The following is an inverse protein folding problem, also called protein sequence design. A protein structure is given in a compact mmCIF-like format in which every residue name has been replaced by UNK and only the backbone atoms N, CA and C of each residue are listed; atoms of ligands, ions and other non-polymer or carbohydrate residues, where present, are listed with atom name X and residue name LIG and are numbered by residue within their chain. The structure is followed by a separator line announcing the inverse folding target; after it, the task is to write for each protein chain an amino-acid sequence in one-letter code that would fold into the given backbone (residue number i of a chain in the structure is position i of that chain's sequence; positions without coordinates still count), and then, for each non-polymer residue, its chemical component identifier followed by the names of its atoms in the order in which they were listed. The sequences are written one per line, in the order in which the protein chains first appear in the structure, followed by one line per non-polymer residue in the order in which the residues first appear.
data_IF_132100829136
#
_entry.id   IF_132100829136
#
_cell.length_a   1.000
_cell.length_b   1.000
_cell.length_c   1.000
_cell.angle_alpha   90.00
_cell.angle_beta   90.00
_cell.angle_gamma   90.00
#
_symmetry.space_group_name_H-M   'P 1'
#
loop_
_entity.id
_entity.type
_entity.pdbx_description
1 polymer ?
#
# COMPACT_ATOMS: atom_id res chain seq x y z
N UNK A 1 -41.67 -8.87 13.03
CA UNK A 1 -40.22 -8.87 13.55
C UNK A 1 -39.40 -8.88 12.64
N UNK A 2 -38.23 -8.19 11.75
CA UNK A 2 -37.21 -8.15 10.55
C UNK A 2 -36.33 -9.32 11.47
N UNK A 3 -36.05 -10.52 10.88
CA UNK A 3 -34.87 -11.07 10.86
C UNK A 3 -33.46 -9.98 10.48
N UNK A 4 -33.14 -10.05 11.68
CA UNK A 4 -31.79 -9.55 10.77
C UNK A 4 -30.45 -10.38 10.49
N UNK A 5 -30.30 -10.55 9.29
CA UNK A 5 -29.14 -11.58 8.79
C UNK A 5 -27.99 -11.08 8.30
N UNK A 6 -27.05 -11.27 9.49
CA UNK A 6 -25.44 -11.58 9.02
C UNK A 6 -25.18 -12.14 8.11
N UNK A 7 -24.69 -11.54 6.77
CA UNK A 7 -23.64 -12.52 5.80
C UNK A 7 -22.43 -12.26 6.16
N UNK A 8 -21.72 -13.87 5.65
CA UNK A 8 -20.37 -13.71 5.62
C UNK A 8 -19.76 -12.85 4.62
N UNK A 9 -19.33 -12.11 4.51
CA UNK A 9 -18.86 -11.35 2.79
C UNK A 9 -18.21 -12.76 2.40
N UNK A 10 -18.22 -12.41 0.93
CA UNK A 10 -17.66 -14.00 0.10
C UNK A 10 -16.03 -14.21 0.03
N UNK A 11 -15.81 -13.39 1.03
CA UNK A 11 -13.90 -13.85 1.37
C UNK A 11 -13.75 -15.00 2.33
N UNK A 12 -14.73 -14.53 3.40
CA UNK A 12 -14.76 -15.42 4.66
C UNK A 12 -15.52 -16.67 4.16
N UNK A 13 -16.10 -16.59 3.00
CA UNK A 13 -17.02 -18.12 2.66
C UNK A 13 -16.44 -18.63 2.20
N UNK A 14 -15.53 -18.22 1.12
CA UNK A 14 -14.33 -19.01 0.03
C UNK A 14 -13.25 -19.46 1.07
N UNK A 15 -12.67 -18.61 2.54
CA UNK A 15 -11.43 -19.38 3.24
C UNK A 15 -12.24 -20.61 3.72
N UNK A 16 -13.65 -20.32 4.31
CA UNK A 16 -14.54 -21.45 4.91
C UNK A 16 -14.47 -22.88 3.84
N UNK A 17 -14.74 -22.29 2.76
CA UNK A 17 -14.77 -23.33 1.76
C UNK A 17 -13.33 -24.33 1.06
N UNK A 18 -12.25 -22.80 1.63
CA UNK A 18 -11.18 -23.70 1.11
C UNK A 18 -9.88 -22.87 1.45
N UNK A 19 -10.11 -23.05 3.24
CA UNK A 19 -8.78 -22.39 3.91
C UNK A 19 -7.27 -22.45 3.73
N UNK A 20 -6.67 -23.66 3.13
CA UNK A 20 -5.12 -23.61 2.69
C UNK A 20 -5.16 -23.05 1.80
N UNK A 21 -6.22 -22.44 0.59
CA UNK A 21 -5.97 -21.62 -0.51
C UNK A 21 -6.08 -20.16 -0.92
N UNK A 22 -6.37 -19.79 0.80
CA UNK A 22 -7.41 -18.20 0.73
C UNK A 22 -7.25 -18.11 2.47
N UNK A 23 -6.99 -16.14 2.39
CA UNK A 23 -7.01 -15.69 3.20
C UNK A 23 -8.06 -15.40 4.12
N UNK A 24 -8.77 -15.21 4.95
CA UNK A 24 -9.97 -14.54 5.35
C UNK A 24 -10.01 -12.76 5.21
N UNK A 25 -9.13 -12.52 4.93
CA UNK A 25 -9.06 -10.73 4.63
C UNK A 25 -8.85 -10.06 3.59
N UNK A 26 -9.56 -9.37 3.25
CA UNK A 26 -9.92 -8.20 1.89
C UNK A 26 -8.22 -7.52 1.69
N UNK A 27 -8.12 -7.08 2.51
CA UNK A 27 -6.46 -6.24 2.99
C UNK A 27 -5.88 -6.23 4.03
N UNK A 28 -4.58 -5.55 4.00
CA UNK A 28 -3.37 -5.50 4.73
C UNK A 28 -2.72 -4.22 4.53
N UNK A 29 -1.87 -3.80 5.50
CA UNK A 29 -1.06 -2.80 5.46
C UNK A 29 0.48 -3.04 5.71
N UNK A 30 1.40 -2.86 5.58
CA UNK A 30 2.87 -2.53 5.99
C UNK A 30 3.55 -1.82 5.82
N UNK A 31 4.04 -1.38 6.85
CA UNK A 31 4.68 0.03 7.16
C UNK A 31 6.17 -0.37 7.13
N UNK A 32 7.40 -0.65 5.92
CA UNK A 32 8.67 -1.04 5.51
C UNK A 32 9.18 -0.28 6.51
N UNK A 33 10.11 -0.70 7.12
CA UNK A 33 11.41 0.42 7.52
C UNK A 33 12.83 0.11 6.96
N UNK A 34 13.60 1.27 7.14
CA UNK A 34 14.46 1.51 6.43
C UNK A 34 15.65 0.74 6.90
N UNK A 35 15.62 -0.71 6.94
CA UNK A 35 16.70 -1.46 6.59
C UNK A 35 16.50 -2.43 5.65
N UNK A 36 17.10 -3.14 5.18
CA UNK A 36 16.83 -4.80 4.53
C UNK A 36 16.54 -5.75 5.07
N UNK A 37 17.37 -6.16 6.68
CA UNK A 37 16.52 -6.62 7.50
C UNK A 37 15.99 -6.48 8.57
N UNK A 38 15.41 -7.23 9.69
CA UNK A 38 14.46 -7.41 10.53
C UNK A 38 12.78 -7.64 10.08
N UNK A 39 11.72 -7.44 11.16
CA UNK A 39 10.83 -8.35 10.65
C UNK A 39 9.69 -7.06 10.14
N UNK A 40 10.05 -5.88 10.18
CA UNK A 40 9.36 -4.69 9.13
C UNK A 40 10.21 -4.16 8.14
N UNK A 41 11.45 -4.78 7.71
CA UNK A 41 13.09 -4.21 6.65
C UNK A 41 12.08 -4.93 5.36
N UNK A 42 12.52 -4.55 4.62
CA UNK A 42 12.45 -4.61 2.98
C UNK A 42 11.75 -6.11 2.51
N UNK A 43 13.15 -7.19 3.07
CA UNK A 43 13.27 -8.37 2.70
C UNK A 43 11.57 -8.82 3.25
N UNK A 44 11.52 -8.55 4.88
CA UNK A 44 10.30 -8.92 5.35
C UNK A 44 9.12 -8.73 4.51
N UNK A 45 8.95 -7.80 4.25
CA UNK A 45 7.74 -7.02 3.17
C UNK A 45 7.27 -7.41 2.23
N UNK A 46 8.55 -7.91 1.28
CA UNK A 46 8.58 -8.93 -0.26
C UNK A 46 7.80 -10.22 0.03
N UNK A 47 8.30 -10.77 1.24
CA UNK A 47 7.73 -11.72 1.78
C UNK A 47 5.98 -11.94 2.21
N UNK A 48 5.76 -10.62 2.92
CA UNK A 48 4.33 -10.76 3.36
C UNK A 48 3.47 -10.19 2.29
N UNK A 49 3.67 -9.13 1.42
CA UNK A 49 3.26 -8.85 -0.14
C UNK A 49 3.17 -10.24 -1.08
N UNK A 50 4.19 -11.16 -1.13
CA UNK A 50 3.72 -12.44 -1.74
C UNK A 50 3.21 -13.08 -1.17
N UNK A 51 2.83 -13.20 -0.43
CA UNK A 51 2.22 -14.24 0.86
C UNK A 51 0.57 -13.65 0.60
N UNK A 52 0.61 -12.24 0.71
CA UNK A 52 -0.67 -11.79 0.88
C UNK A 52 -1.46 -11.85 -0.91
N UNK A 53 -0.89 -11.75 -1.67
CA UNK A 53 -1.10 -11.40 -3.12
C UNK A 53 -1.38 -13.42 -3.65
N UNK A 54 -0.74 -14.27 -3.15
CA UNK A 54 -1.23 -15.20 -3.38
C UNK A 54 -2.25 -15.98 -2.81
N UNK A 55 -2.64 -15.66 -2.21
CA UNK A 55 -3.64 -16.02 -0.93
C UNK A 55 -4.76 -14.80 -1.74
N UNK A 56 -4.68 -13.92 -2.36
CA UNK A 56 -5.65 -13.16 -2.48
C UNK A 56 -6.27 -11.75 -1.80
N UNK A 57 -5.57 -11.66 -1.20
CA UNK A 57 -5.22 -10.39 -0.38
C UNK A 57 -4.66 -9.01 -0.86
N UNK A 58 -5.05 -7.80 -0.95
CA UNK A 58 -4.28 -7.00 -1.52
C UNK A 58 -3.51 -6.46 0.23
N UNK A 59 -2.79 -5.79 -0.68
CA UNK A 59 -1.51 -5.16 0.37
C UNK A 59 -1.62 -3.39 0.15
N UNK A 60 -1.81 -2.56 1.30
CA UNK A 60 -1.00 -1.53 1.17
C UNK A 60 0.41 -1.25 1.83
N UNK A 61 1.50 -0.96 1.11
CA UNK A 61 2.84 -1.06 1.46
C UNK A 61 3.23 0.64 1.70
N UNK A 62 3.27 1.41 2.59
CA UNK A 62 3.92 2.45 3.26
C UNK A 62 5.70 2.58 2.90
N UNK A 63 6.07 3.41 1.83
CA UNK A 63 7.68 3.29 1.84
C UNK A 63 8.04 4.73 2.34
N UNK A 64 7.45 5.67 3.37
CA UNK A 64 7.77 6.52 3.67
C UNK A 64 9.09 7.11 4.41
N UNK A 65 9.25 5.38 5.19
CA UNK A 65 10.44 5.83 5.99
C UNK A 65 11.88 5.68 5.82
N UNK A 66 11.67 5.18 3.96
CA UNK A 66 13.05 4.71 3.28
C UNK A 66 13.64 5.98 2.91
N UNK A 67 15.19 5.93 3.50
CA UNK A 67 16.03 6.68 3.16
C UNK A 67 16.16 7.18 1.29
N UNK A 68 15.92 8.25 1.44
CA UNK A 68 16.11 9.12 -0.26
C UNK A 68 17.14 8.54 -1.09
N UNK A 69 16.46 8.65 -2.31
CA UNK A 69 17.81 7.96 -3.42
C UNK A 69 18.95 9.24 -3.61
N UNK A 70 20.44 8.21 -3.51
CA UNK A 70 21.38 9.17 -2.63
C UNK A 70 21.91 9.62 -1.78
N UNK A 71 21.06 9.12 -0.92
CA UNK A 71 21.79 9.12 0.54
C UNK A 71 22.65 7.80 0.80
N UNK A 72 24.01 8.19 1.58
CA UNK A 72 24.69 7.03 1.78
C UNK A 72 24.76 6.47 2.60
N UNK A 73 25.12 5.15 3.24
CA UNK A 73 25.07 4.61 4.31
C UNK A 73 26.30 4.61 4.57
N UNK A 74 26.67 4.72 6.03
CA UNK A 74 27.94 4.56 6.72
C UNK A 74 29.12 2.95 6.32
N UNK A 75 28.90 2.46 5.35
CA UNK A 75 29.54 1.76 4.52
C UNK A 75 29.66 1.83 3.16
N UNK A 76 29.47 3.58 2.43
CA UNK A 76 30.07 3.97 1.07
C UNK A 76 29.16 3.07 -0.56
N UNK A 77 27.63 2.95 0.58
CA UNK A 77 26.99 2.30 -0.29
C UNK A 77 25.40 3.72 -0.79
N UNK A 78 25.50 3.97 -1.61
CA UNK A 78 24.06 4.71 -1.81
C UNK A 78 23.44 3.72 -2.04
N UNK A 79 21.99 4.76 -1.49
CA UNK A 79 20.76 4.27 -1.60
C UNK A 79 19.74 4.59 -2.81
N UNK A 80 19.04 3.22 -3.43
CA UNK A 80 18.37 4.15 -4.89
C UNK A 80 17.03 4.29 -4.67
N UNK A 81 16.27 4.44 -2.73
CA UNK A 81 15.49 5.48 -2.81
C UNK A 81 14.06 4.52 -3.10
N UNK A 82 12.91 5.07 -2.51
CA UNK A 82 11.38 4.11 -2.54
C UNK A 82 11.53 4.22 -3.69
N UNK A 83 11.40 4.70 -5.00
CA UNK A 83 10.98 4.65 -6.35
C UNK A 83 11.35 2.84 -6.92
N UNK A 84 12.65 2.80 -6.84
CA UNK A 84 13.23 1.27 -6.95
C UNK A 84 12.91 0.63 -6.57
N UNK A 85 12.44 0.51 -5.23
CA UNK A 85 11.82 -0.59 -4.39
C UNK A 85 10.44 -0.75 -5.19
N UNK A 86 9.51 0.06 -5.28
CA UNK A 86 8.41 0.75 -5.75
C UNK A 86 8.09 -0.77 -7.20
N UNK A 87 9.04 -0.84 -7.84
CA UNK A 87 9.38 -1.58 -9.49
C UNK A 87 9.40 -2.99 -8.58
N UNK A 88 9.97 -3.45 -7.34
CA UNK A 88 10.06 -4.44 -7.23
C UNK A 88 8.52 -5.45 -6.83
N UNK A 89 7.43 -4.57 -6.04
CA UNK A 89 6.42 -4.66 -5.69
C UNK A 89 5.62 -4.92 -6.89
N UNK A 90 5.72 -3.98 -7.91
CA UNK A 90 5.06 -4.16 -9.27
C UNK A 90 5.31 -5.47 -10.17
N UNK A 91 6.66 -6.12 -10.10
CA UNK A 91 7.23 -6.73 -10.35
C UNK A 91 6.72 -8.50 -9.86
N UNK A 92 6.29 -8.35 -8.50
CA UNK A 92 6.02 -9.34 -7.28
C UNK A 92 4.57 -9.41 -8.14
N UNK A 93 3.71 -8.00 -8.23
CA UNK A 93 2.27 -8.15 -8.41
C UNK A 93 2.07 -9.06 -9.50
N UNK A 94 3.07 -8.36 -11.05
CA UNK A 94 2.75 -8.79 -12.51
C UNK A 94 3.36 -10.75 -12.16
N UNK A 95 3.97 -11.00 -11.33
CA UNK A 95 4.37 -12.06 -11.89
C UNK A 95 3.55 -13.27 -11.03
N UNK A 96 3.54 -12.80 -10.10
CA UNK A 96 1.91 -13.91 -9.08
C UNK A 96 0.62 -13.48 -10.00
N UNK A 97 0.18 -12.36 -10.35
CA UNK A 97 -1.30 -12.78 -11.39
C UNK A 97 -1.31 -13.43 -12.07
N UNK A 98 0.20 -13.63 -12.74
CA UNK A 98 -0.04 -14.88 -14.30
C UNK A 98 0.00 -16.20 -13.68
N UNK A 99 0.76 -16.64 -12.72
CA UNK A 99 0.73 -17.72 -11.97
C UNK A 99 -0.35 -18.40 -10.88
N UNK A 100 -1.36 -17.47 -10.52
CA UNK A 100 -2.24 -17.48 -9.64
C UNK A 100 -3.72 -18.04 -10.19
N UNK A 101 -4.66 -17.97 -9.08
CA UNK A 101 -5.95 -18.49 -9.21
C UNK A 101 -6.34 -16.86 -9.23
N UNK A 102 -6.23 -15.85 -9.05
CA UNK A 102 -6.30 -14.60 -8.89
C UNK A 102 -6.46 -13.90 -9.94
N UNK A 103 -7.38 -13.32 -10.32
CA UNK A 103 -6.67 -12.12 -11.95
C UNK A 103 -6.43 -10.91 -11.40
N UNK A 104 -6.30 -10.58 -10.31
CA UNK A 104 -6.42 -9.35 -9.74
C UNK A 104 -6.13 -8.84 -8.70
N UNK A 105 -4.57 -9.40 -8.15
CA UNK A 105 -3.74 -8.83 -7.10
C UNK A 105 -3.52 -6.99 -7.37
N UNK A 106 -4.22 -6.67 -5.76
CA UNK A 106 -3.89 -5.11 -5.63
C UNK A 106 -3.00 -4.88 -4.54
N UNK A 107 -1.63 -3.99 -5.22
CA UNK A 107 -0.71 -3.27 -4.29
C UNK A 107 -0.85 -1.83 -4.71
N UNK A 108 -0.96 -1.46 -3.49
CA UNK A 108 -0.91 0.04 -3.20
C UNK A 108 0.37 0.54 -2.99
N UNK A 109 1.26 1.66 -3.36
CA UNK A 109 2.53 1.73 -2.65
C UNK A 109 2.13 3.28 -2.24
N UNK A 110 2.51 3.60 -0.98
CA UNK A 110 2.13 4.80 -0.16
C UNK A 110 3.31 5.98 -0.33
N UNK A 111 3.62 7.02 0.06
CA UNK A 111 4.86 8.00 0.60
C UNK A 111 4.09 8.91 0.84
N UNK A 112 4.69 9.23 1.80
CA UNK A 112 4.36 10.82 2.44
C UNK A 112 4.43 11.92 1.73
N UNK A 113 3.76 12.70 1.11
CA UNK A 113 4.13 14.45 0.34
C UNK A 113 5.48 15.12 0.49
N UNK A 114 5.97 14.81 1.65
CA UNK A 114 7.22 15.31 2.36
C UNK A 114 8.65 14.67 2.31
N UNK A 115 8.40 13.38 1.21
CA UNK A 115 9.25 12.92 1.51
C UNK A 115 10.33 13.65 0.03
N UNK A 116 11.65 13.41 -0.02
CA UNK A 116 12.63 14.24 -0.52
C UNK A 116 12.45 13.64 -2.11
N UNK A 117 11.74 12.50 -2.66
CA UNK A 117 11.75 11.35 -3.52
C UNK A 117 10.48 11.47 -3.83
N UNK A 118 9.75 12.30 -3.33
CA UNK A 118 7.86 12.59 -4.05
C UNK A 118 7.92 13.14 -5.38
N UNK A 119 8.73 13.55 -6.25
CA UNK A 119 8.48 14.27 -7.28
C UNK A 119 8.86 13.35 -8.00
N UNK A 120 10.30 12.59 -7.99
CA UNK A 120 10.58 11.34 -8.57
C UNK A 120 9.43 10.07 -8.39
N UNK A 121 8.98 9.65 -7.72
CA UNK A 121 7.56 8.82 -7.40
C UNK A 121 6.51 9.65 -8.35
N UNK A 122 5.80 10.68 -8.56
CA UNK A 122 4.96 11.34 -8.86
C UNK A 122 5.17 10.96 -10.38
N UNK A 123 6.26 11.43 -10.73
CA UNK A 123 6.61 11.97 -12.15
C UNK A 123 7.04 10.28 -12.89
N UNK A 124 7.57 9.62 -12.20
CA UNK A 124 7.72 8.13 -12.70
C UNK A 124 6.76 7.46 -14.03
N UNK A 125 7.12 6.73 -15.05
CA UNK A 125 6.11 6.98 -16.33
C UNK A 125 5.08 5.60 -15.34
N UNK A 126 4.08 5.41 -15.69
CA UNK A 126 2.64 4.55 -15.17
C UNK A 126 3.53 3.04 -15.80
N UNK A 127 4.25 3.04 -17.28
CA UNK A 127 4.84 1.87 -17.71
C UNK A 127 5.58 1.03 -16.55
N UNK A 128 6.59 1.85 -16.38
CA UNK A 128 7.37 1.18 -14.65
C UNK A 128 6.98 1.06 -13.92
N UNK A 129 5.73 1.59 -13.34
CA UNK A 129 4.55 0.75 -12.09
C UNK A 129 3.85 0.47 -12.45
N UNK A 130 3.81 -0.61 -13.74
CA UNK A 130 2.53 -0.71 -14.39
C UNK A 130 1.51 -1.77 -13.38
N UNK A 131 2.01 -2.09 -12.76
CA UNK A 131 0.90 -3.30 -11.37
C UNK A 131 0.92 -2.91 -10.15
N UNK A 132 1.38 -1.38 -9.40
CA UNK A 132 0.99 -0.78 -8.40
C UNK A 132 0.48 0.14 -8.98
N UNK A 133 -0.65 0.56 -7.88
CA UNK A 133 -1.22 2.16 -7.65
C UNK A 133 -0.16 2.85 -6.62
N UNK A 134 -0.37 4.02 -6.80
CA UNK A 134 0.24 5.00 -6.49
C UNK A 134 -0.30 6.00 -5.32
N UNK A 135 -0.27 5.84 -4.01
CA UNK A 135 -0.30 7.03 -3.47
C UNK A 135 0.10 8.14 -2.34
N UNK A 136 -0.07 9.15 -2.79
CA UNK A 136 0.25 10.14 -1.66
C UNK A 136 -0.44 10.60 -0.17
N UNK A 137 0.63 10.15 0.63
CA UNK A 137 0.09 10.99 2.25
C UNK A 137 0.16 12.31 2.36
N UNK A 138 -0.81 12.94 2.96
CA UNK A 138 -0.45 14.26 3.24
C UNK A 138 -1.95 14.68 4.28
N UNK A 139 -1.48 15.35 4.42
CA UNK A 139 -2.54 16.14 5.54
C UNK A 139 -2.57 18.07 4.91
N UNK A 140 -3.27 18.78 5.51
CA UNK A 140 -3.34 20.21 4.86
C UNK A 140 -1.83 21.25 4.99
N UNK A 141 -0.96 20.78 6.26
CA UNK A 141 -0.10 21.74 6.81
C UNK A 141 0.51 20.81 5.94
N UNK A 142 1.04 19.57 5.77
CA UNK A 142 1.87 19.36 4.54
C UNK A 142 1.72 19.52 2.88
N UNK A 143 0.74 19.98 2.62
CA UNK A 143 0.24 20.30 1.21
C UNK A 143 1.06 21.55 1.07
N UNK A 144 0.05 22.99 1.80
CA UNK A 144 0.92 24.15 1.80
C UNK A 144 2.39 24.45 1.86
N UNK A 145 3.20 23.47 2.60
CA UNK A 145 4.41 23.49 2.59
C UNK A 145 4.72 22.90 1.39
N UNK A 146 4.27 22.15 0.71
CA UNK A 146 4.96 21.93 -0.65
C UNK A 146 5.02 22.78 -1.79
N UNK A 147 6.34 22.79 -2.38
CA UNK A 147 6.62 23.74 -3.30
C UNK A 147 5.68 23.53 -4.57
N UNK A 148 5.18 24.41 -5.48
CA UNK A 148 4.56 24.54 -6.16
C UNK A 148 4.76 23.45 -7.59
N UNK A 149 5.98 23.41 -7.85
CA UNK A 149 6.33 22.54 -8.89
C UNK A 149 6.11 21.24 -8.50
N UNK A 150 6.24 20.84 -7.30
CA UNK A 150 5.47 19.43 -6.59
C UNK A 150 3.93 18.95 -6.61
N UNK A 151 3.08 20.39 -6.33
CA UNK A 151 1.96 20.31 -6.49
C UNK A 151 1.60 20.31 -7.55
N UNK A 152 1.91 20.83 -8.69
CA UNK A 152 1.74 20.77 -10.32
C UNK A 152 1.58 19.47 -10.84
N UNK A 153 2.54 19.09 -10.41
CA UNK A 153 3.29 17.45 -10.82
C UNK A 153 2.31 16.42 -10.38
N UNK A 154 2.04 16.75 -8.97
CA UNK A 154 0.44 15.71 -8.62
C UNK A 154 -0.48 15.68 -8.77
N UNK A 155 -1.05 17.58 -9.41
CA UNK A 155 -2.22 17.83 -9.61
C UNK A 155 -2.15 16.72 -10.94
N UNK A 156 -0.90 17.23 -12.01
CA UNK A 156 -1.41 16.56 -13.16
C UNK A 156 -1.58 14.66 -13.30
N UNK A 157 -0.78 14.30 -11.87
CA UNK A 157 -0.63 12.81 -11.93
C UNK A 157 -2.13 12.69 -11.35
N UNK A 158 -2.79 12.98 -10.74
CA UNK A 158 -4.38 13.01 -10.23
C UNK A 158 -4.88 13.04 -11.17
N UNK A 159 -5.02 13.64 -12.61
CA UNK A 159 -5.88 14.11 -14.16
C UNK A 159 -5.32 13.19 -14.37
N UNK A 160 -4.37 12.61 -14.49
CA UNK A 160 -4.26 10.81 -15.18
C UNK A 160 -4.45 9.84 -14.39
N UNK A 161 -4.95 10.10 -13.81
CA UNK A 161 -5.45 8.86 -12.78
C UNK A 161 -4.03 8.03 -12.18
N UNK A 162 -3.07 8.07 -12.45
CA UNK A 162 -1.89 7.56 -11.64
C UNK A 162 -1.50 7.74 -10.35
N UNK A 163 -2.19 8.96 -9.93
CA UNK A 163 -1.96 9.05 -8.64
C UNK A 163 -3.10 9.27 -7.43
N UNK A 164 -2.90 8.91 -6.54
CA UNK A 164 -4.66 9.37 -5.29
C UNK A 164 -4.03 9.80 -4.49
N UNK A 165 -4.66 10.29 -3.79
CA UNK A 165 -4.26 10.91 -2.44
C UNK A 165 -5.53 10.11 -1.55
N UNK A 166 -4.59 10.08 0.13
CA UNK A 166 -5.02 9.70 1.20
C UNK A 166 -4.60 10.68 2.03
N UNK A 167 -5.64 10.98 3.56
CA UNK A 167 -5.22 11.65 4.62
C UNK A 167 -4.37 11.27 5.66
N UNK A 168 -3.35 11.71 5.96
CA UNK A 168 -2.57 11.14 7.32
C UNK A 168 -3.47 11.50 8.34
N UNK A 169 -3.50 10.20 8.99
CA UNK A 169 -4.19 9.67 10.22
C UNK A 169 -3.38 9.40 11.47
N UNK A 170 -4.10 9.23 12.78
CA UNK A 170 -3.80 9.09 14.23
C UNK A 170 -4.76 8.17 14.85
N UNK A 171 -4.37 7.60 15.60
CA UNK A 171 -5.37 7.08 16.65
C UNK A 171 -5.50 7.93 18.21
N UNK A 172 -6.21 7.35 19.02
CA UNK A 172 -6.66 8.08 19.58
C UNK A 172 -5.50 8.19 21.00
N UNK A 173 -4.39 7.76 20.89
CA UNK A 173 -3.04 7.45 21.39
C UNK A 173 -2.14 7.98 20.78
N UNK A 174 -2.50 9.09 19.83
CA UNK A 174 -1.45 10.09 18.81
C UNK A 174 -0.39 9.18 18.02
N UNK A 175 -0.74 7.92 18.12
CA UNK A 175 0.20 6.61 16.80
C UNK A 175 -0.14 6.50 15.59
N UNK A 176 0.39 7.15 14.63
CA UNK A 176 -0.16 6.86 13.44
C UNK A 176 -0.85 5.46 12.93
N UNK A 177 -1.53 5.97 11.94
CA UNK A 177 -2.65 4.61 11.04
C UNK A 177 -2.64 4.81 9.85
N UNK A 178 -2.26 4.41 9.09
CA UNK A 178 -2.36 3.82 7.52
C UNK A 178 -3.23 3.52 6.79
N UNK A 179 -3.49 4.15 5.66
CA UNK A 179 -4.40 3.34 4.76
C UNK A 179 -4.53 2.98 4.12
N UNK A 180 -5.42 1.77 4.35
CA UNK A 180 -5.47 0.11 3.51
C UNK A 180 -5.82 0.39 1.51
N UNK A 181 -5.91 -0.60 1.17
CA UNK A 181 -5.88 -1.03 -0.54
C UNK A 181 -7.16 0.54 -0.74
N UNK A 182 -7.87 0.44 -0.30
CA UNK A 182 -9.16 1.08 -0.82
C UNK A 182 -8.93 2.44 -0.11
N UNK A 183 -8.51 2.94 0.75
CA UNK A 183 -8.39 3.74 1.27
C UNK A 183 -9.44 4.10 2.29
N UNK A 184 -10.47 3.32 2.51
CA UNK A 184 -11.72 3.66 3.32
C UNK A 184 -11.34 3.28 5.48
N UNK A 185 -10.49 2.28 5.49
CA UNK A 185 -10.25 2.00 6.72
C UNK A 185 -8.13 2.12 6.99
N UNK A 186 -8.26 2.77 7.77
CA UNK A 186 -6.89 2.83 8.75
C UNK A 186 -6.53 1.93 9.67
N UNK A 187 -5.69 1.58 9.41
CA UNK A 187 -4.64 0.18 10.62
C UNK A 187 -3.15 0.62 11.09
N UNK A 188 -2.97 0.20 11.91
CA UNK A 188 -1.44 -0.24 12.28
C UNK A 188 -0.79 -1.00 11.35
N UNK A 189 0.78 -0.63 10.74
CA UNK A 189 1.46 -2.20 10.34
C UNK A 189 0.78 -3.15 10.73
N UNK A 190 0.60 -4.14 9.88
CA UNK A 190 0.26 -5.49 9.66
C UNK A 190 -0.84 -6.10 10.21
N UNK A 191 -1.94 -4.30 10.32
CA UNK A 191 -3.46 -5.01 10.68
C UNK A 191 -3.96 -5.24 9.43
N UNK A 192 -5.19 -5.80 9.24
CA UNK A 192 -5.94 -6.75 8.43
C UNK A 192 -7.32 -6.08 8.21
N UNK A 193 -8.10 -5.73 7.47
CA UNK A 193 -9.33 -5.81 6.89
C UNK A 193 -10.45 -6.71 6.38
N UNK A 194 -11.31 -6.74 7.99
CA UNK A 194 -12.27 -7.80 7.48
C UNK A 194 -13.83 -6.91 7.00
N UNK A 195 -14.36 -7.23 5.89
CA UNK A 195 -15.77 -6.39 5.56
C UNK A 195 -16.67 -7.88 6.23
N UNK A 196 -17.83 -7.07 6.62
CA UNK A 196 -19.14 -7.65 7.00
C UNK A 196 -20.25 -6.84 6.11
N UNK A 197 -21.41 -7.59 5.59
CA UNK A 197 -22.48 -7.80 5.01
C UNK A 197 -23.68 -7.70 5.78
N UNK A 198 -23.58 -6.51 6.22
CA UNK A 198 -25.57 -6.71 6.71
C UNK A 198 -26.60 -6.38 5.64
N UNK A 199 -27.52 -7.32 5.79
CA UNK A 199 -28.46 -7.98 4.68
C UNK A 199 -29.61 -7.76 5.64
N UNK A 200 -30.39 -6.71 5.52
CA UNK A 200 -32.22 -6.45 6.39
C UNK A 200 -33.11 -7.01 5.13
N UNK A 201 -33.38 -7.83 4.95
CA UNK A 201 -34.60 -8.37 5.10
C UNK A 201 -35.79 -7.69 5.17
#
# INVERSE_FOLDING_TARGET
MTAELISRTGRVQSWLDNPESRLPVSCTVFVVEDSMEGENGIEASWRYVSHGLRYGAGVAVHLSKLRPKGSENGKGLTASGPVSFAKIYSTLNETLRRGGHYKNGAVVIHIDINHPDILEFVQTPRAELAWVKRCIDLDARLWNQTDARTQDAILEGIKRGDIWLNKIKYDKNGQRIFGNVCLEVYLPSRGTCLLLSLIHI
#
